data_IF_563737383893
#
_entry.id   IF_563737383893
#
_cell.length_a   1.000
_cell.length_b   1.000
_cell.length_c   1.000
_cell.angle_alpha   90.00
_cell.angle_beta   90.00
_cell.angle_gamma   90.00
#
_symmetry.space_group_name_H-M   'P 1'
#
loop_
_entity.id
_entity.type
_entity.pdbx_description
1 polymer ?
#
# COMPACT_ATOMS: atom_id res chain seq x y z
N UNK A 1 25.25 -14.02 11.51
CA UNK A 1 24.08 -13.24 10.81
C UNK A 1 22.94 -12.98 11.51
N UNK A 2 22.98 -11.67 11.48
CA UNK A 2 21.95 -10.84 12.60
C UNK A 2 20.93 -11.26 12.46
N UNK A 3 19.90 -11.09 13.09
CA UNK A 3 18.53 -11.52 13.46
C UNK A 3 18.06 -10.44 12.19
N UNK A 4 18.63 -9.36 12.18
CA UNK A 4 17.65 -8.74 10.89
C UNK A 4 18.15 -8.87 9.62
N UNK A 5 19.39 -9.27 9.50
CA UNK A 5 19.60 -10.20 7.99
C UNK A 5 18.66 -11.33 7.86
N UNK A 6 18.32 -12.25 8.66
CA UNK A 6 17.20 -12.63 8.92
C UNK A 6 16.09 -13.16 8.83
N UNK A 7 15.69 -11.61 9.17
CA UNK A 7 14.05 -11.21 8.60
C UNK A 7 14.24 -10.76 7.46
N UNK A 8 15.20 -10.01 6.96
CA UNK A 8 15.27 -9.06 5.45
C UNK A 8 15.30 -10.06 4.65
N UNK A 9 16.16 -11.24 4.52
CA UNK A 9 16.52 -12.55 3.57
C UNK A 9 15.43 -13.47 3.83
N UNK A 10 15.35 -14.37 4.59
CA UNK A 10 14.10 -15.34 4.72
C UNK A 10 12.88 -14.68 4.37
N UNK A 11 12.45 -13.47 5.68
CA UNK A 11 10.72 -13.15 5.76
C UNK A 11 10.44 -11.98 4.25
N UNK A 12 11.35 -11.39 4.07
CA UNK A 12 10.91 -10.11 2.87
C UNK A 12 11.42 -10.63 2.10
N UNK A 13 12.60 -11.08 2.13
CA UNK A 13 13.62 -11.65 0.64
C UNK A 13 12.92 -12.96 0.04
N UNK A 14 12.43 -13.57 0.88
CA UNK A 14 11.35 -15.40 0.21
C UNK A 14 12.60 -16.21 -0.19
N UNK A 15 13.83 -15.80 0.37
CA UNK A 15 15.29 -16.66 -0.83
C UNK A 15 15.05 -18.43 -0.40
N UNK A 16 14.10 -18.64 0.16
CA UNK A 16 13.75 -19.82 0.17
C UNK A 16 13.16 -20.36 -0.73
N UNK A 17 11.95 -19.40 -1.15
CA UNK A 17 10.90 -19.60 -2.37
C UNK A 17 12.35 -19.75 -3.78
N UNK A 18 13.01 -18.61 -3.80
CA UNK A 18 13.85 -18.72 -5.17
C UNK A 18 14.42 -20.03 -5.39
N UNK A 19 15.21 -20.81 -4.08
CA UNK A 19 15.77 -21.71 -3.66
C UNK A 19 15.35 -23.12 -4.17
N UNK A 20 13.59 -23.22 -3.93
CA UNK A 20 12.78 -23.81 -4.58
C UNK A 20 12.57 -24.21 -5.52
N UNK A 21 12.17 -22.56 -6.44
CA UNK A 21 11.98 -22.68 -7.94
C UNK A 21 12.85 -23.05 -8.19
N UNK A 22 14.33 -22.78 -8.14
CA UNK A 22 15.26 -22.78 -8.88
C UNK A 22 15.49 -24.50 -8.77
N UNK A 23 15.65 -25.45 -7.42
CA UNK A 23 15.73 -26.66 -7.44
C UNK A 23 14.44 -27.60 -8.35
N UNK A 24 13.01 -26.70 -8.38
CA UNK A 24 12.91 -27.37 -8.92
C UNK A 24 12.84 -26.90 -10.69
N UNK A 25 13.47 -25.99 -11.09
CA UNK A 25 13.39 -25.90 -12.47
C UNK A 25 14.55 -26.62 -13.08
N UNK A 26 15.47 -26.92 -11.87
CA UNK A 26 16.88 -27.81 -12.05
C UNK A 26 16.56 -29.41 -12.51
N UNK A 27 15.68 -29.64 -11.65
CA UNK A 27 14.74 -31.19 -12.40
C UNK A 27 14.02 -31.35 -12.66
N UNK A 28 13.44 -30.00 -13.75
CA UNK A 28 12.69 -30.06 -15.12
C UNK A 28 14.04 -30.19 -16.26
N UNK A 29 15.14 -29.85 -15.85
CA UNK A 29 16.06 -29.86 -17.02
C UNK A 29 16.74 -29.03 -17.50
N UNK A 30 15.74 -27.31 -16.91
CA UNK A 30 16.31 -26.41 -17.40
C UNK A 30 18.02 -25.64 -16.54
N UNK A 31 18.43 -25.28 -17.31
CA UNK A 31 19.87 -24.42 -16.86
C UNK A 31 19.92 -23.02 -16.36
N UNK A 32 19.21 -23.09 -14.86
CA UNK A 32 19.07 -21.91 -14.25
C UNK A 32 20.32 -21.02 -14.08
N UNK A 33 21.84 -21.71 -15.05
CA UNK A 33 22.87 -21.07 -15.05
C UNK A 33 22.93 -20.30 -16.35
N UNK A 34 22.39 -20.38 -17.33
CA UNK A 34 21.64 -19.82 -18.56
C UNK A 34 20.87 -18.46 -18.37
N UNK A 35 21.59 -17.27 -19.16
CA UNK A 35 20.58 -16.14 -19.57
C UNK A 35 18.81 -16.41 -19.54
N UNK A 36 18.60 -17.46 -20.41
CA UNK A 36 16.97 -17.67 -20.67
C UNK A 36 16.34 -18.44 -19.25
N UNK A 37 17.69 -20.04 -18.48
CA UNK A 37 16.79 -19.94 -17.44
C UNK A 37 16.59 -19.24 -15.82
N UNK A 38 17.56 -18.65 -16.29
CA UNK A 38 17.60 -17.60 -14.91
C UNK A 38 16.82 -16.77 -15.09
N UNK A 39 16.19 -15.77 -16.45
CA UNK A 39 15.18 -15.10 -16.31
C UNK A 39 13.89 -15.74 -15.90
N UNK A 40 13.85 -16.56 -16.50
CA UNK A 40 12.68 -17.90 -16.10
C UNK A 40 12.38 -18.18 -14.38
N UNK A 41 13.70 -18.07 -14.15
CA UNK A 41 13.16 -18.48 -12.29
C UNK A 41 13.19 -17.22 -11.92
N UNK A 42 13.68 -16.19 -12.24
CA UNK A 42 13.73 -14.57 -12.03
C UNK A 42 12.01 -14.22 -11.87
N UNK A 43 11.62 -14.17 -12.86
CA UNK A 43 10.11 -13.99 -13.47
C UNK A 43 8.88 -14.84 -12.24
N UNK A 44 8.78 -16.05 -12.32
CA UNK A 44 8.50 -17.33 -11.78
C UNK A 44 8.25 -16.65 -10.03
N UNK A 45 9.74 -16.08 -9.79
CA UNK A 45 10.11 -16.04 -8.22
C UNK A 45 9.27 -14.74 -8.12
N UNK A 46 9.50 -13.61 -8.71
CA UNK A 46 9.33 -12.57 -8.66
C UNK A 46 7.35 -12.18 -8.52
N UNK A 47 7.47 -13.07 -9.77
CA UNK A 47 5.32 -13.35 -9.49
C UNK A 47 4.95 -13.42 -8.47
N UNK A 48 5.04 -14.95 -8.06
CA UNK A 48 4.84 -15.32 -6.43
C UNK A 48 5.08 -14.17 -5.89
N UNK A 49 6.45 -14.28 -5.47
CA UNK A 49 6.77 -13.30 -4.40
C UNK A 49 5.84 -11.86 -4.08
N UNK A 50 5.59 -11.08 -5.33
CA UNK A 50 4.39 -10.34 -5.27
C UNK A 50 3.31 -10.74 -4.92
N UNK A 51 2.46 -11.99 -5.65
CA UNK A 51 1.47 -12.28 -5.13
C UNK A 51 1.56 -12.20 -3.69
N UNK A 52 2.26 -13.21 -3.11
CA UNK A 52 2.11 -13.37 -2.18
C UNK A 52 2.59 -12.37 -1.10
N UNK A 53 2.99 -11.49 -0.83
CA UNK A 53 3.51 -10.31 -0.33
C UNK A 53 2.01 -9.35 -0.44
N UNK A 54 1.64 -9.14 -1.57
CA UNK A 54 -0.05 -8.32 -1.90
C UNK A 54 -0.83 -9.10 -1.29
N UNK A 55 -1.32 -10.13 -1.34
CA UNK A 55 -2.16 -10.80 -0.97
C UNK A 55 -2.17 -11.00 1.00
N UNK A 56 -0.89 -10.69 1.90
CA UNK A 56 -0.40 -10.52 3.03
C UNK A 56 -0.82 -9.29 3.51
N UNK A 57 -0.13 -8.33 2.29
CA UNK A 57 -0.13 -6.85 2.96
C UNK A 57 -1.79 -6.36 2.69
N UNK A 58 -2.48 -6.73 1.68
CA UNK A 58 -3.81 -6.30 1.72
C UNK A 58 -4.67 -7.66 2.86
N UNK A 59 -4.92 -8.61 3.27
CA UNK A 59 -4.97 -9.21 4.59
C UNK A 59 -4.74 -8.19 5.66
N UNK A 60 -3.67 -7.75 6.36
CA UNK A 60 -2.88 -6.96 7.28
C UNK A 60 -3.69 -5.42 7.39
N UNK A 61 -3.81 -4.80 6.14
CA UNK A 61 -4.69 -3.71 6.10
C UNK A 61 -6.23 -3.97 6.17
N UNK A 62 -6.70 -4.81 5.55
CA UNK A 62 -7.92 -5.17 5.94
C UNK A 62 -8.15 -5.59 7.49
N UNK A 63 -7.77 -6.68 7.96
CA UNK A 63 -7.42 -6.66 9.16
C UNK A 63 -7.29 -5.22 9.98
N UNK A 64 -6.13 -4.61 9.85
CA UNK A 64 -5.94 -2.76 10.36
C UNK A 64 -6.99 -2.05 10.49
N UNK A 65 -7.35 -2.06 9.30
CA UNK A 65 -8.85 -1.31 9.34
C UNK A 65 -9.91 -1.74 9.80
N UNK A 66 -10.46 -2.95 10.44
CA UNK A 66 -11.34 -3.71 11.08
C UNK A 66 -10.78 -3.54 12.60
N UNK A 67 -9.89 -3.02 12.84
CA UNK A 67 -9.57 -2.13 14.05
C UNK A 67 -9.80 -1.16 14.16
N UNK A 68 -9.54 0.05 12.91
CA UNK A 68 -9.38 1.20 12.53
C UNK A 68 -9.74 1.34 11.79
N UNK A 69 -11.10 1.65 11.88
CA UNK A 69 -12.57 1.72 10.44
C UNK A 69 -12.17 3.32 10.00
N UNK A 70 -12.13 3.75 8.68
CA UNK A 70 -11.73 5.39 8.38
C UNK A 70 -12.36 5.85 8.79
N UNK A 71 -13.54 5.32 9.46
CA UNK A 71 -14.94 6.31 10.44
C UNK A 71 -14.13 7.03 11.09
N UNK A 72 -13.33 6.52 11.86
CA UNK A 72 -12.12 7.18 13.24
C UNK A 72 -11.79 8.11 12.39
N UNK A 73 -10.57 7.75 11.86
CA UNK A 73 -9.57 8.81 11.13
C UNK A 73 -10.45 9.93 10.36
N UNK A 74 -11.67 9.73 9.41
CA UNK A 74 -12.31 10.47 9.82
C UNK A 74 -12.54 11.70 10.14
N UNK A 75 -13.12 10.83 11.70
CA UNK A 75 -13.49 12.01 12.94
C UNK A 75 -12.49 13.24 13.59
N UNK A 76 -11.24 12.30 13.34
CA UNK A 76 -10.23 12.92 13.62
C UNK A 76 -9.25 14.10 12.42
N UNK A 77 -10.00 13.60 10.84
CA UNK A 77 -9.14 14.70 10.31
C UNK A 77 -10.24 15.26 9.86
N UNK A 78 -11.74 15.09 9.71
CA UNK A 78 -12.77 16.31 9.40
C UNK A 78 -12.61 17.53 10.88
N UNK A 79 -11.95 17.49 11.57
CA UNK A 79 -11.71 18.51 12.55
C UNK A 79 -10.54 19.50 11.75
N UNK A 80 -9.83 18.72 10.93
CA UNK A 80 -8.90 19.98 10.34
C UNK A 80 -9.08 20.25 8.81
N UNK A 81 -9.73 21.35 8.49
CA UNK A 81 -10.37 21.48 7.32
C UNK A 81 -9.42 22.28 6.29
N UNK A 82 -9.33 21.99 4.87
CA UNK A 82 -8.27 22.82 3.70
C UNK A 82 -6.80 22.05 3.82
N UNK A 83 -5.95 22.96 3.54
CA UNK A 83 -4.17 23.01 3.06
C UNK A 83 -3.28 21.66 4.45
N UNK A 84 -4.27 22.06 5.76
CA UNK A 84 -4.06 21.47 6.41
C UNK A 84 -4.17 20.17 7.01
N UNK A 85 -5.17 19.47 6.65
CA UNK A 85 -5.79 18.23 6.46
C UNK A 85 -4.63 17.58 5.30
N UNK A 86 -4.75 18.01 4.33
CA UNK A 86 -3.72 17.81 3.13
C UNK A 86 -1.91 17.37 3.59
N UNK A 87 -1.73 17.94 3.94
CA UNK A 87 -0.16 18.11 4.94
C UNK A 87 -0.38 16.70 5.79
N UNK A 88 -1.10 16.76 6.57
CA UNK A 88 -1.81 15.49 7.89
C UNK A 88 -1.74 14.04 6.95
N UNK A 89 -2.35 14.40 5.92
CA UNK A 89 -2.80 13.20 4.88
C UNK A 89 -1.66 12.58 4.24
N UNK A 90 -0.63 13.31 3.69
CA UNK A 90 0.82 13.24 2.56
C UNK A 90 1.93 13.04 4.11
N UNK A 91 1.65 13.37 5.26
CA UNK A 91 3.15 12.49 5.83
C UNK A 91 2.26 11.36 6.40
N UNK A 92 0.93 10.92 6.73
CA UNK A 92 0.14 9.69 6.98
C UNK A 92 0.95 8.72 5.81
N UNK A 93 0.60 9.61 4.47
CA UNK A 93 1.06 8.43 3.26
C UNK A 93 2.55 8.26 3.09
N UNK A 94 3.64 9.01 3.59
CA UNK A 94 4.93 8.70 3.51
C UNK A 94 5.18 7.91 4.65
N UNK A 95 4.71 7.36 6.06
CA UNK A 95 4.95 6.92 7.12
C UNK A 95 4.81 5.04 6.32
N UNK A 96 3.55 5.27 5.89
CA UNK A 96 2.89 4.11 5.16
C UNK A 96 3.38 4.08 4.09
N UNK A 97 4.21 3.02 3.17
CA UNK A 97 4.91 2.66 1.96
C UNK A 97 3.58 1.47 1.55
N UNK A 98 2.77 2.05 1.06
CA UNK A 98 1.78 1.29 -0.22
C UNK A 98 2.40 2.45 -1.26
N UNK A 99 2.76 0.70 -1.95
CA UNK A 99 3.07 0.40 -3.15
C UNK A 99 1.35 0.67 -4.52
N UNK A 100 1.71 1.19 -5.49
CA UNK A 100 0.47 1.39 -6.38
C UNK A 100 0.09 0.60 -6.35
N UNK A 101 -0.27 -0.88 -6.43
CA UNK A 101 -0.89 -1.83 -6.24
C UNK A 101 -2.37 -1.69 -5.18
N UNK A 102 -1.59 -0.91 -3.39
CA UNK A 102 -2.56 -0.83 -2.63
C UNK A 102 -3.37 0.59 -2.30
N UNK A 103 -2.93 0.70 -3.09
CA UNK A 103 -3.62 2.70 -2.94
C UNK A 103 -4.52 2.65 -3.60
N UNK A 104 -5.46 1.52 -4.45
CA UNK A 104 -6.87 2.10 -4.84
C UNK A 104 -7.63 1.50 -3.64
N UNK A 105 -7.69 0.81 -2.84
CA UNK A 105 -8.83 0.24 -1.98
C UNK A 105 -8.52 0.71 -0.70
N UNK A 106 -7.33 1.91 -0.48
CA UNK A 106 -7.16 2.99 0.30
C UNK A 106 -7.92 3.79 -0.23
N UNK A 107 -7.40 4.20 -1.25
CA UNK A 107 -8.72 5.53 -1.86
C UNK A 107 -10.09 5.68 -1.65
N UNK A 108 -10.70 3.96 -2.35
CA UNK A 108 -12.02 3.60 -1.92
C UNK A 108 -12.42 4.01 -0.68
N UNK A 109 -11.54 3.38 0.28
CA UNK A 109 -12.07 3.30 1.96
C UNK A 109 -12.26 5.09 2.34
N UNK A 110 -10.93 5.36 1.96
CA UNK A 110 -11.40 7.20 2.31
C UNK A 110 -11.97 7.71 1.72
N UNK A 111 -12.60 7.87 0.31
CA UNK A 111 -13.61 8.59 -0.75
C UNK A 111 -14.93 8.06 -0.13
N UNK A 112 -14.95 6.49 0.32
CA UNK A 112 -16.34 6.14 0.74
C UNK A 112 -16.35 6.35 2.30
N UNK A 113 -15.56 6.57 3.06
CA UNK A 113 -15.53 7.65 4.38
C UNK A 113 -15.99 9.55 4.32
N UNK A 114 -15.87 9.65 3.16
CA UNK A 114 -16.32 10.91 2.93
C UNK A 114 -15.43 12.08 3.51
N UNK A 115 -14.05 11.28 3.24
CA UNK A 115 -12.94 12.67 3.15
C UNK A 115 -12.98 13.70 2.25
N UNK A 116 -12.42 14.35 1.85
CA UNK A 116 -12.46 15.63 1.19
C UNK A 116 -11.38 15.04 0.00
N UNK A 117 -11.88 14.80 -1.47
CA UNK A 117 -10.42 14.40 -2.35
C UNK A 117 -9.46 14.95 -2.37
N UNK A 118 -9.55 15.92 -2.35
CA UNK A 118 -8.01 16.67 -1.95
C UNK A 118 -7.56 15.73 -0.89
N UNK A 119 -7.59 15.91 0.48
CA UNK A 119 -7.01 15.12 1.35
C UNK A 119 -6.44 13.43 0.67
N UNK A 120 -7.42 12.85 0.19
CA UNK A 120 -6.93 11.57 -0.19
C UNK A 120 -6.02 11.57 -1.52
N UNK A 121 -6.43 12.01 -2.63
CA UNK A 121 -5.27 12.48 -3.60
C UNK A 121 -3.48 13.00 -3.18
N UNK A 122 -3.50 13.73 -1.94
CA UNK A 122 -2.33 14.32 -1.10
C UNK A 122 -1.88 12.75 -0.98
N UNK A 123 -2.07 11.72 0.05
CA UNK A 123 -1.90 10.83 0.44
C UNK A 123 -1.14 9.81 -0.51
N UNK A 124 -2.18 9.40 -1.68
CA UNK A 124 -2.27 8.84 -3.23
C UNK A 124 -0.98 8.81 -3.65
N UNK A 125 -0.36 10.73 -3.86
CA UNK A 125 0.71 11.41 -4.65
C UNK A 125 1.80 10.92 -3.96
N UNK A 126 1.53 11.44 -2.53
CA UNK A 126 2.34 10.89 -1.40
C UNK A 126 3.21 9.60 -1.17
N UNK A 127 2.50 8.60 -1.37
CA UNK A 127 2.86 7.30 -0.51
C UNK A 127 3.25 6.47 -1.44
N UNK A 128 3.47 6.54 -3.02
CA UNK A 128 4.95 5.96 -3.89
C UNK A 128 5.75 6.81 -4.16
N UNK A 129 6.04 8.80 -3.48
CA UNK A 129 6.99 9.40 -4.16
C UNK A 129 8.22 9.19 -2.54
N UNK A 130 7.16 8.87 -1.59
CA UNK A 130 8.15 9.15 -0.22
C UNK A 130 7.90 7.94 0.51
N UNK A 131 8.51 7.10 0.21
CA UNK A 131 8.48 5.47 0.84
C UNK A 131 9.68 5.33 1.64
N UNK A 132 9.59 5.00 2.73
CA UNK A 132 10.66 4.63 3.51
C UNK A 132 11.67 3.67 2.73
N UNK A 133 11.50 2.57 1.97
CA UNK A 133 12.47 1.89 1.12
C UNK A 133 13.20 2.69 0.34
N UNK A 134 12.71 3.63 -0.59
CA UNK A 134 13.04 4.37 -1.46
C UNK A 134 14.00 5.32 -0.75
N UNK A 135 13.70 5.84 0.37
CA UNK A 135 14.46 6.44 1.19
C UNK A 135 15.43 6.52 1.86
N UNK A 136 15.57 4.90 2.92
CA UNK A 136 16.87 4.55 2.91
C UNK A 136 17.25 4.13 1.48
N UNK A 137 17.35 3.46 0.68
CA UNK A 137 18.15 3.80 -0.63
C UNK A 137 18.86 5.01 -0.93
N UNK A 138 18.24 6.35 -0.84
CA UNK A 138 18.07 7.44 -1.47
C UNK A 138 19.40 8.02 -0.74
N UNK A 139 19.16 7.97 0.89
CA UNK A 139 20.14 7.82 1.86
C UNK A 139 21.60 7.16 1.87
N UNK A 140 21.38 5.96 1.64
CA UNK A 140 22.29 5.25 1.32
C UNK A 140 23.29 5.74 0.26
N UNK A 141 22.72 5.84 -1.13
CA UNK A 141 23.14 6.50 -2.49
C UNK A 141 23.73 7.66 -2.39
N UNK A 142 22.97 8.60 -2.01
CA UNK A 142 23.35 10.04 -2.01
C UNK A 142 23.39 10.67 -0.68
N UNK A 143 23.25 10.37 0.33
CA UNK A 143 23.52 10.81 1.72
C UNK A 143 22.49 11.69 2.15
N UNK A 144 22.19 11.76 3.49
CA UNK A 144 20.92 12.37 4.02
C UNK A 144 20.56 13.31 3.60
N UNK A 145 21.26 14.47 3.27
CA UNK A 145 21.02 16.09 2.70
C UNK A 145 20.15 15.82 1.32
N UNK A 146 20.38 15.14 0.24
CA UNK A 146 19.73 14.79 -0.90
C UNK A 146 18.22 14.26 -0.38
N UNK A 147 18.33 13.16 0.36
CA UNK A 147 16.87 12.62 0.89
C UNK A 147 16.21 13.65 1.74
N UNK A 148 16.45 14.52 2.56
CA UNK A 148 15.57 15.28 2.65
C UNK A 148 15.08 16.26 2.02
N UNK A 149 15.75 16.94 1.25
CA UNK A 149 15.53 17.35 0.24
C UNK A 149 14.12 17.36 -0.81
N UNK A 150 14.31 15.59 -1.74
CA UNK A 150 13.52 14.84 -1.93
C UNK A 150 11.96 14.64 -1.23
N UNK A 151 12.37 14.60 0.30
CA UNK A 151 11.14 14.26 1.14
C UNK A 151 10.44 15.78 1.36
N UNK A 152 11.06 16.90 1.40
CA UNK A 152 10.42 17.72 1.11
C UNK A 152 10.07 18.39 -0.18
N UNK A 153 10.63 18.35 -1.03
CA UNK A 153 10.02 18.35 -2.33
C UNK A 153 8.22 17.38 -2.83
N UNK A 154 8.97 16.04 -2.48
CA UNK A 154 7.46 15.17 -2.22
C UNK A 154 6.47 15.61 -1.80
N UNK A 155 6.35 15.62 -0.55
CA UNK A 155 5.26 16.02 0.13
C UNK A 155 4.76 17.66 -0.32
N UNK A 156 5.17 18.50 -0.62
CA UNK A 156 4.89 19.80 -1.26
C UNK A 156 4.29 19.38 -2.54
N UNK A 157 4.81 18.70 -3.34
CA UNK A 157 4.36 18.00 -4.70
C UNK A 157 3.00 17.38 -4.60
N UNK A 158 2.80 16.86 -3.50
CA UNK A 158 1.86 15.90 -2.98
C UNK A 158 0.34 16.72 -2.90
N UNK A 159 1.05 17.88 -1.55
CA UNK A 159 -0.18 18.88 -0.83
C UNK A 159 -0.76 19.68 -1.90
N UNK A 160 0.37 20.33 -2.82
CA UNK A 160 -0.25 20.98 -4.33
C UNK A 160 -1.17 20.40 -5.06
N UNK A 161 -0.87 19.18 -5.22
CA UNK A 161 -1.40 18.42 -6.21
C UNK A 161 -2.86 18.20 -5.36
N UNK A 162 -3.29 17.36 -4.46
CA UNK A 162 -4.19 17.19 -3.67
C UNK A 162 -5.20 18.55 -3.39
N UNK A 163 -4.19 19.68 -2.67
CA UNK A 163 -5.27 20.80 -2.94
C UNK A 163 -5.82 21.59 -4.28
N UNK A 164 -5.08 21.84 -5.39
CA UNK A 164 -5.22 21.91 -6.97
C UNK A 164 -6.61 20.81 -6.99
N UNK A 165 -6.78 19.84 -6.60
CA UNK A 165 -8.31 18.79 -7.29
C UNK A 165 -8.99 18.98 -6.19
N UNK A 166 -9.05 19.23 -4.96
CA UNK A 166 -9.97 19.74 -4.28
C UNK A 166 -10.47 21.29 -4.08
N UNK A 167 -9.75 22.27 -5.14
CA UNK A 167 -10.32 23.58 -5.53
C UNK A 167 -11.23 23.46 -7.11
N UNK A 168 -10.39 22.68 -7.76
CA UNK A 168 -11.20 21.98 -8.94
C UNK A 168 -12.59 21.39 -8.72
N UNK A 169 -12.75 20.84 -7.47
CA UNK A 169 -13.94 20.09 -7.48
C UNK A 169 -14.45 19.01 -8.62
N UNK A 170 -13.23 18.60 -8.71
CA UNK A 170 -13.17 16.99 -9.93
C UNK A 170 -13.94 15.85 -9.28
N UNK A 171 -14.92 15.85 -7.99
CA UNK A 171 -15.56 15.13 -7.39
C UNK A 171 -16.58 14.51 -8.41
N UNK A 172 -17.00 15.54 -9.08
CA UNK A 172 -18.07 14.84 -10.37
C UNK A 172 -17.33 14.24 -11.44
N UNK A 173 -16.05 14.06 -11.58
CA UNK A 173 -15.12 12.99 -12.54
C UNK A 173 -14.93 11.96 -11.96
N UNK A 174 -15.18 11.67 -10.67
CA UNK A 174 -14.35 10.37 -10.08
C UNK A 174 -15.99 9.12 -10.56
N UNK A 175 -15.68 8.41 -10.99
CA UNK A 175 -16.80 6.90 -11.58
C UNK A 175 -17.92 6.87 -9.83
N UNK A 176 -19.21 6.85 -10.23
CA UNK A 176 -19.93 6.47 -9.33
C UNK A 176 -20.11 5.10 -8.51
N UNK A 177 -19.07 3.87 -8.80
CA UNK A 177 -18.66 2.84 -8.29
C UNK A 177 -17.57 3.34 -7.07
N UNK A 178 -16.69 4.18 -6.72
CA UNK A 178 -15.98 4.63 -5.83
C UNK A 178 -16.97 5.04 -4.92
N UNK A 179 -17.58 5.89 -5.19
CA UNK A 179 -18.69 6.70 -4.21
C UNK A 179 -19.73 6.12 -3.75
N UNK A 180 -20.22 5.01 -4.63
CA UNK A 180 -21.38 3.97 -4.45
C UNK A 180 -20.48 2.35 -3.39
N UNK A 181 -19.57 2.16 -3.77
CA UNK A 181 -18.83 1.04 -2.28
C UNK A 181 -19.20 1.27 -1.54
N UNK A 182 -19.77 2.58 -1.68
CA UNK A 182 -20.40 2.76 0.37
C UNK A 182 -21.70 2.15 0.41
N UNK A 183 -22.56 1.87 -0.39
CA UNK A 183 -23.81 1.50 -0.19
C UNK A 183 -23.83 0.13 -0.26
N UNK A 184 -22.99 -0.68 -0.02
CA UNK A 184 -22.94 -1.92 0.80
C UNK A 184 -22.74 -1.45 2.41
N UNK A 185 -23.86 -1.01 3.17
CA UNK A 185 -23.63 -0.92 4.39
C UNK A 185 -22.86 -1.55 5.13
N UNK A 186 -21.16 -1.40 5.79
CA UNK A 186 -20.74 -1.91 6.66
C UNK A 186 -21.26 -1.08 7.49
N UNK A 187 -22.23 -1.12 8.36
CA UNK A 187 -22.50 -1.47 9.47
C UNK A 187 -22.43 -2.18 9.98
N UNK A 188 -21.28 -2.43 10.58
CA UNK A 188 -20.31 -3.56 11.47
C UNK A 188 -21.40 -3.72 12.40
N UNK A 189 -22.04 -4.84 12.84
CA UNK A 189 -22.45 -4.91 13.82
C UNK A 189 -21.33 -4.88 14.51
N UNK A 190 -21.15 -5.50 16.40
CA UNK A 190 -20.18 -5.69 16.80
C UNK A 190 -19.96 -7.09 16.88
N UNK A 191 -19.39 -7.62 15.54
CA UNK A 191 -19.21 -8.74 15.27
C UNK A 191 -18.16 -9.67 16.25
N UNK A 192 -18.81 -10.70 16.48
CA UNK A 192 -17.46 -11.39 17.67
C UNK A 192 -16.64 -12.20 16.33
N UNK A 193 -15.52 -12.33 17.11
CA UNK A 193 -14.48 -13.19 16.97
C UNK A 193 -14.77 -14.71 15.70
N UNK A 194 -16.08 -15.00 16.06
CA UNK A 194 -16.37 -16.33 15.13
C UNK A 194 -16.88 -15.66 13.91
N UNK A 195 -17.82 -14.70 13.80
CA UNK A 195 -18.00 -13.97 12.52
C UNK A 195 -17.11 -13.26 11.86
N UNK A 196 -15.64 -13.27 12.32
CA UNK A 196 -14.80 -12.20 11.65
C UNK A 196 -14.42 -13.48 11.09
N UNK A 197 -14.51 -14.81 11.19
CA UNK A 197 -13.72 -16.26 10.83
C UNK A 197 -14.54 -16.32 9.93
N UNK A 198 -15.79 -16.39 9.52
CA UNK A 198 -16.88 -16.84 8.69
C UNK A 198 -16.47 -16.37 7.65
N UNK A 199 -17.17 -14.53 7.68
CA UNK A 199 -16.69 -13.73 7.01
C UNK A 199 -15.69 -13.57 6.03
N UNK A 200 -14.59 -13.16 6.60
CA UNK A 200 -13.36 -13.63 5.98
C UNK A 200 -12.84 -15.09 5.04
N UNK A 201 -13.77 -15.93 5.42
CA UNK A 201 -13.80 -17.24 4.89
C UNK A 201 -15.01 -17.11 3.30
N UNK A 202 -16.12 -16.58 3.32
CA UNK A 202 -16.87 -16.60 2.48
C UNK A 202 -16.12 -15.35 1.23
N UNK A 203 -15.64 -14.10 1.75
CA UNK A 203 -14.81 -13.41 1.17
C UNK A 203 -13.78 -13.79 -0.17
N UNK A 204 -13.52 -14.82 0.41
CA UNK A 204 -12.10 -15.49 -0.32
C UNK A 204 -12.36 -17.01 -1.37
N UNK A 205 -14.42 -16.75 -1.31
CA UNK A 205 -14.78 -18.24 -2.10
C UNK A 205 -15.83 -17.48 -3.07
N UNK A 206 -15.98 -16.14 -3.07
CA UNK A 206 -15.97 -15.31 -4.41
C UNK A 206 -15.18 -14.74 -4.69
#
# INVERSE_FOLDING_TARGET
MGVWDFIQDQVLGMQWLNALIGMGLSALGLDVTGQIGGSIQFFIYDVLKITVLLCVLIFAISYIQSYFPPERSKRILGRFHGVWANIISALLGTVTPFCSCSSIPLFIGFTSAGLPLGVTFSFLISSPMVDLGSLVLLISIFGAKVAIIYVLLGLVIAVIGGTIIEKLHMEKHIESFVISAGSVDIESPDLTIRERLIYAKELMLD
#
